data_IF_145041779545
#
_entry.id   IF_145041779545
#
_cell.length_a   1.000
_cell.length_b   1.000
_cell.length_c   1.000
_cell.angle_alpha   90.00
_cell.angle_beta   90.00
_cell.angle_gamma   90.00
#
_symmetry.space_group_name_H-M   'P 1'
#
loop_
_entity.id
_entity.type
_entity.pdbx_description
1 polymer ?
#
# COMPACT_ATOMS: atom_id res chain seq x y z
N UNK A 1 -9.44 -7.58 -10.87
CA UNK A 1 -10.14 -8.71 -10.39
C UNK A 1 -9.31 -9.84 -9.71
N UNK A 2 -8.64 -10.71 -8.89
CA UNK A 2 -8.33 -11.73 -8.55
C UNK A 2 -8.79 -13.01 -9.16
N UNK A 3 -7.52 -13.35 -10.04
CA UNK A 3 -8.08 -14.62 -11.37
C UNK A 3 -8.75 -15.60 -10.47
N UNK A 4 -9.85 -16.29 -11.34
CA UNK A 4 -10.69 -17.46 -11.18
C UNK A 4 -9.97 -18.51 -10.65
N UNK A 5 -8.34 -18.71 -11.03
CA UNK A 5 -7.86 -19.22 -10.40
C UNK A 5 -7.49 -19.70 -9.24
N UNK A 6 -7.38 -18.46 -8.40
CA UNK A 6 -7.26 -18.07 -7.04
C UNK A 6 -7.91 -18.80 -5.91
N UNK A 7 -9.66 -18.47 -6.75
CA UNK A 7 -10.60 -18.79 -6.38
C UNK A 7 -10.41 -19.91 -4.66
N UNK A 8 -10.26 -21.51 -5.46
CA UNK A 8 -10.64 -22.09 -4.78
C UNK A 8 -9.59 -22.39 -3.16
N UNK A 9 -8.04 -21.81 -3.64
CA UNK A 9 -7.18 -21.70 -2.74
C UNK A 9 -7.85 -20.53 -1.74
N UNK A 10 -8.54 -19.68 -1.89
CA UNK A 10 -8.87 -18.60 -0.86
C UNK A 10 -9.77 -19.09 -0.34
N UNK A 11 -11.15 -19.54 -0.97
CA UNK A 11 -11.95 -20.41 -0.19
C UNK A 11 -11.72 -21.37 0.60
N UNK A 12 -11.07 -22.41 0.19
CA UNK A 12 -10.53 -22.99 1.30
C UNK A 12 -9.63 -22.64 3.08
N UNK A 13 -8.93 -21.25 2.20
CA UNK A 13 -7.88 -20.84 2.95
C UNK A 13 -8.96 -20.02 4.10
N UNK A 14 -10.21 -19.44 3.59
CA UNK A 14 -11.02 -18.55 4.16
C UNK A 14 -11.91 -19.62 4.94
N UNK A 15 -12.79 -20.65 4.52
CA UNK A 15 -13.62 -21.48 5.29
C UNK A 15 -12.61 -22.63 5.99
N UNK A 16 -11.56 -22.69 5.79
CA UNK A 16 -10.64 -23.89 6.95
C UNK A 16 -10.17 -23.33 7.72
N UNK A 17 -10.59 -22.36 8.68
CA UNK A 17 -10.75 -22.05 9.78
C UNK A 17 -9.89 -23.66 10.89
N UNK A 18 -11.05 -24.34 11.11
CA UNK A 18 -10.48 -25.20 11.94
C UNK A 18 -8.82 -26.13 11.43
N UNK A 19 -8.91 -26.57 10.06
CA UNK A 19 -8.08 -27.29 9.52
C UNK A 19 -6.41 -25.82 9.98
N UNK A 20 -6.70 -24.92 9.98
CA UNK A 20 -5.92 -23.53 10.10
C UNK A 20 -5.32 -23.74 11.09
N UNK A 21 -6.10 -23.66 12.64
CA UNK A 21 -5.73 -23.64 13.83
C UNK A 21 -5.05 -24.90 14.19
N UNK A 22 -5.61 -26.27 13.69
CA UNK A 22 -3.94 -27.14 13.72
C UNK A 22 -3.13 -27.07 13.02
N UNK A 23 -3.22 -26.46 12.29
CA UNK A 23 -1.79 -26.33 11.82
C UNK A 23 -1.09 -25.61 11.99
N UNK A 24 -1.42 -24.38 12.67
CA UNK A 24 -0.96 -23.29 13.67
C UNK A 24 -0.26 -23.63 14.58
N UNK A 25 -1.36 -24.79 15.67
CA UNK A 25 -0.68 -25.31 16.89
C UNK A 25 0.50 -25.85 16.45
N UNK A 26 0.47 -26.50 15.37
CA UNK A 26 1.38 -28.02 15.34
C UNK A 26 3.15 -27.05 14.88
N UNK A 27 2.65 -26.10 14.05
CA UNK A 27 3.80 -25.52 13.58
C UNK A 27 4.37 -24.60 14.42
N UNK A 28 4.26 -23.97 15.52
CA UNK A 28 4.48 -23.31 16.77
C UNK A 28 5.56 -23.96 17.76
N UNK A 29 5.26 -25.73 17.62
CA UNK A 29 6.24 -26.58 18.10
C UNK A 29 7.71 -26.61 17.40
N UNK A 30 7.63 -26.23 15.77
CA UNK A 30 8.36 -26.46 15.76
C UNK A 30 9.90 -24.99 15.78
N UNK A 31 11.19 -25.34 15.40
CA UNK A 31 12.27 -24.29 15.93
C UNK A 31 12.23 -23.68 14.90
N UNK A 32 12.36 -21.98 15.09
CA UNK A 32 12.54 -21.28 14.37
C UNK A 32 14.45 -21.65 13.61
N UNK A 33 13.99 -21.76 12.41
CA UNK A 33 15.45 -22.14 11.42
C UNK A 33 16.26 -20.20 11.02
N UNK A 34 17.30 -20.39 11.12
CA UNK A 34 17.84 -19.55 10.76
C UNK A 34 17.94 -18.71 9.24
N UNK A 35 16.86 -19.54 8.20
CA UNK A 35 16.59 -19.70 7.05
C UNK A 35 16.12 -18.37 6.75
N UNK A 36 15.97 -17.33 6.30
CA UNK A 36 14.96 -16.46 5.69
C UNK A 36 13.59 -16.65 5.25
N UNK A 37 13.72 -17.24 4.48
CA UNK A 37 12.67 -18.01 3.58
C UNK A 37 11.45 -18.82 4.12
N UNK A 38 12.02 -19.36 4.58
CA UNK A 38 11.28 -21.01 6.00
C UNK A 38 10.70 -20.17 6.81
N UNK A 39 11.22 -19.10 7.54
CA UNK A 39 11.00 -18.45 8.56
C UNK A 39 9.72 -17.64 8.26
N UNK A 40 9.62 -16.86 7.23
CA UNK A 40 8.33 -16.15 6.85
C UNK A 40 7.57 -16.43 6.81
N UNK A 41 7.65 -17.72 5.92
CA UNK A 41 6.21 -19.28 5.48
C UNK A 41 6.03 -19.76 6.80
N UNK A 42 7.00 -20.02 7.41
CA UNK A 42 6.43 -20.42 8.96
C UNK A 42 5.59 -19.38 9.66
N UNK A 43 6.09 -18.05 9.74
CA UNK A 43 5.56 -17.04 10.97
C UNK A 43 4.20 -16.60 10.12
N UNK A 44 3.67 -16.74 8.45
CA UNK A 44 2.42 -16.42 8.52
C UNK A 44 1.53 -17.67 8.74
N UNK A 45 2.04 -19.08 9.02
CA UNK A 45 1.55 -20.38 8.92
C UNK A 45 0.79 -20.01 10.19
N UNK A 46 2.06 -19.57 11.39
CA UNK A 46 1.35 -20.11 12.73
C UNK A 46 1.07 -18.57 12.94
N UNK A 47 0.42 -17.82 12.69
CA UNK A 47 0.20 -16.27 12.99
C UNK A 47 -2.03 -16.98 13.23
N UNK A 48 -2.78 -16.18 13.94
CA UNK A 48 -3.85 -16.54 14.58
C UNK A 48 -5.25 -16.78 13.12
N UNK A 49 -5.45 -17.87 13.02
CA UNK A 49 -6.29 -18.44 11.65
C UNK A 49 -7.66 -16.79 11.93
N UNK A 50 -8.45 -16.82 12.78
CA UNK A 50 -9.46 -15.81 12.94
C UNK A 50 -8.92 -14.45 12.32
N UNK A 51 -8.37 -13.81 12.50
CA UNK A 51 -7.68 -12.52 12.30
C UNK A 51 -7.34 -12.45 10.82
N UNK A 52 -6.50 -13.91 10.69
CA UNK A 52 -5.83 -14.02 8.91
C UNK A 52 -7.37 -13.92 8.37
N UNK A 53 -8.10 -15.34 8.25
CA UNK A 53 -9.60 -15.60 7.53
C UNK A 53 -10.24 -14.00 7.20
N UNK A 54 -10.61 -13.29 8.12
CA UNK A 54 -11.08 -12.09 8.48
C UNK A 54 -10.58 -10.97 7.66
N UNK A 55 -9.22 -10.77 7.31
CA UNK A 55 -8.98 -9.78 6.26
C UNK A 55 -8.96 -10.88 4.73
N UNK A 56 -8.76 -12.06 4.80
CA UNK A 56 -8.74 -12.56 3.24
C UNK A 56 -10.01 -12.56 2.99
N UNK A 57 -11.37 -12.95 3.80
CA UNK A 57 -12.35 -12.46 3.52
C UNK A 57 -13.08 -10.68 3.03
N UNK A 58 -12.25 -10.12 4.03
CA UNK A 58 -12.51 -8.62 3.61
C UNK A 58 -12.06 -8.00 1.96
N UNK A 59 -10.43 -8.59 2.02
CA UNK A 59 -10.23 -8.44 0.54
C UNK A 59 -10.57 -9.33 -0.12
N UNK A 60 -11.15 -10.34 -0.66
CA UNK A 60 -11.72 -11.42 -1.60
C UNK A 60 -13.37 -11.35 -1.87
N UNK A 61 -13.67 -10.86 -0.58
CA UNK A 61 -15.20 -11.09 -1.11
C UNK A 61 -15.74 -9.52 -0.52
N UNK A 62 -15.12 -8.84 -0.02
CA UNK A 62 -15.76 -6.96 0.74
C UNK A 62 -15.43 -6.28 -0.10
N UNK A 63 -15.73 -5.12 0.07
CA UNK A 63 -15.78 -4.08 -0.94
C UNK A 63 -14.48 -3.59 -0.87
N UNK A 64 -13.36 -3.50 -1.43
CA UNK A 64 -11.39 -3.17 -0.92
C UNK A 64 -11.35 -2.23 -1.27
N UNK A 65 -12.12 -1.04 -2.24
CA UNK A 65 -11.79 0.55 -2.77
C UNK A 65 -13.00 1.23 -2.64
N UNK A 66 -13.29 2.52 -2.32
CA UNK A 66 -14.34 3.56 -2.61
C UNK A 66 -14.61 2.94 -4.31
N UNK A 67 -15.85 3.41 -4.45
CA UNK A 67 -16.01 3.57 -6.21
C UNK A 67 -15.24 4.85 -6.98
N UNK A 68 -15.40 4.95 -8.20
CA UNK A 68 -14.28 5.54 -9.13
C UNK A 68 -15.01 6.92 -8.22
N UNK A 69 -15.61 7.93 -8.33
CA UNK A 69 -16.19 8.87 -8.24
C UNK A 69 -15.97 9.17 -6.47
N UNK A 70 -15.68 8.47 -5.57
CA UNK A 70 -15.04 8.76 -4.50
C UNK A 70 -13.81 9.08 -4.51
N UNK A 71 -12.87 8.03 -5.48
CA UNK A 71 -11.82 8.22 -5.51
C UNK A 71 -11.19 9.89 -6.09
N UNK A 72 -12.03 9.90 -7.03
CA UNK A 72 -11.56 11.01 -7.39
C UNK A 72 -11.69 12.11 -6.94
N UNK A 73 -11.99 12.46 -5.47
CA UNK A 73 -12.82 13.35 -4.20
C UNK A 73 -11.56 13.47 -3.53
N UNK A 74 -10.59 12.08 -3.82
CA UNK A 74 -9.27 12.19 -2.98
C UNK A 74 -8.06 13.03 -3.55
N UNK A 75 -8.07 14.21 -2.38
CA UNK A 75 -7.17 15.11 -2.69
C UNK A 75 -5.50 15.22 -1.93
N UNK A 76 -5.44 14.17 -1.32
CA UNK A 76 -4.59 13.67 -0.94
C UNK A 76 -3.57 13.51 -1.66
N UNK A 77 -2.15 13.73 -2.21
CA UNK A 77 -1.12 13.10 -2.67
C UNK A 77 -0.86 11.69 -2.37
N UNK A 78 -0.90 10.73 -3.57
CA UNK A 78 -0.71 9.61 -3.87
C UNK A 78 0.20 9.16 -4.38
N UNK A 79 1.46 7.74 -3.73
CA UNK A 79 2.39 7.21 -4.65
C UNK A 79 2.16 5.75 -4.75
N UNK A 80 1.74 6.00 -6.36
CA UNK A 80 1.14 4.41 -6.83
C UNK A 80 2.27 3.49 -6.94
N UNK A 81 2.32 2.23 -6.10
CA UNK A 81 3.63 1.35 -6.73
C UNK A 81 3.00 0.10 -7.45
N UNK A 82 3.34 0.11 -8.77
CA UNK A 82 2.45 -1.16 -9.49
C UNK A 82 3.95 -1.94 -9.89
N UNK A 83 3.88 -3.01 -10.43
CA UNK A 83 4.79 -4.64 -10.54
C UNK A 83 4.03 -5.41 -12.26
N UNK A 84 4.62 -4.71 -13.25
CA UNK A 84 4.14 -5.63 -14.62
C UNK A 84 3.60 -6.98 -14.84
N UNK A 85 4.57 -7.82 -13.38
CA UNK A 85 3.96 -9.26 -13.70
C UNK A 85 3.26 -10.12 -12.23
N UNK A 86 2.26 -8.61 -11.46
CA UNK A 86 2.05 -9.28 -10.39
C UNK A 86 0.73 -10.34 -10.38
N UNK A 87 0.55 -11.06 -9.93
CA UNK A 87 -0.37 -12.85 -10.28
C UNK A 87 -1.76 -11.70 -9.46
N UNK A 88 -1.58 -11.42 -8.69
CA UNK A 88 -2.90 -10.81 -8.01
C UNK A 88 -3.49 -9.76 -8.49
N UNK A 89 -2.47 -8.67 -8.44
CA UNK A 89 -2.76 -7.11 -9.24
C UNK A 89 -2.35 -6.79 -10.41
N UNK A 90 -3.32 -6.75 -11.30
CA UNK A 90 -3.18 -6.63 -12.93
C UNK A 90 -2.10 -5.15 -13.16
N UNK A 91 -1.53 -5.02 -13.68
CA UNK A 91 -0.87 -3.47 -13.66
C UNK A 91 -1.60 -2.23 -14.00
N UNK A 92 -2.63 -2.89 -14.50
CA UNK A 92 -3.85 -1.80 -15.23
C UNK A 92 -4.88 -1.17 -14.23
N UNK A 93 -4.39 -2.03 -12.85
CA UNK A 93 -5.56 -1.87 -11.56
C UNK A 93 -4.66 -0.51 -11.03
N UNK A 94 -3.31 -0.32 -11.21
CA UNK A 94 -2.38 0.96 -10.74
C UNK A 94 -2.26 2.27 -11.71
N UNK A 95 -2.51 2.28 -13.12
CA UNK A 95 -2.83 2.79 -14.10
C UNK A 95 -3.80 3.14 -13.88
N UNK A 96 -4.97 2.53 -13.48
CA UNK A 96 -6.54 3.31 -13.83
C UNK A 96 -6.30 3.89 -12.14
N UNK A 97 -5.83 3.70 -11.26
CA UNK A 97 -5.53 4.37 -9.58
C UNK A 97 -5.03 5.65 -10.21
N UNK A 98 -3.69 5.72 -11.36
CA UNK A 98 -3.20 6.87 -11.15
C UNK A 98 -4.05 8.22 -12.01
N UNK A 99 -4.76 7.87 -12.88
CA UNK A 99 -5.93 8.17 -13.84
C UNK A 99 -7.26 8.55 -12.90
N UNK A 100 -7.76 8.18 -11.91
CA UNK A 100 -8.45 8.66 -10.64
C UNK A 100 -8.51 9.25 -10.16
N UNK A 101 -6.83 9.48 -9.21
CA UNK A 101 -6.97 10.35 -8.12
C UNK A 101 -6.36 11.93 -8.57
N UNK A 102 -6.36 12.91 -8.01
CA UNK A 102 -6.51 13.92 -8.77
C UNK A 102 -4.93 14.43 -8.76
N UNK A 103 -4.32 13.99 -7.73
CA UNK A 103 -2.97 13.87 -6.99
C UNK A 103 -1.91 12.56 -7.26
N UNK A 104 -2.05 11.58 -8.53
CA UNK A 104 -1.46 10.83 -8.17
C UNK A 104 0.04 10.31 -8.68
N UNK A 105 0.90 9.63 -8.66
CA UNK A 105 2.37 9.29 -9.17
C UNK A 105 2.45 7.92 -9.27
N UNK A 106 2.64 7.33 -10.68
CA UNK A 106 3.29 5.69 -11.03
C UNK A 106 4.66 5.56 -10.29
N UNK A 107 5.02 4.89 -9.25
CA UNK A 107 6.56 4.31 -9.26
C UNK A 107 6.04 2.85 -10.25
N UNK A 108 7.04 2.63 -10.86
CA UNK A 108 7.32 1.03 -11.34
C UNK A 108 8.12 0.24 -10.56
N UNK A 109 8.24 -1.03 -10.13
CA UNK A 109 8.47 -1.75 -9.46
C UNK A 109 8.96 -2.87 -10.09
N UNK A 110 10.74 -2.77 -10.34
CA UNK A 110 10.64 -3.79 -11.43
C UNK A 110 10.88 -5.40 -11.32
N UNK A 111 10.28 -5.86 -9.37
CA UNK A 111 9.53 -7.36 -9.39
C UNK A 111 8.99 -7.21 -8.42
N UNK A 112 8.21 -7.79 -7.89
CA UNK A 112 7.47 -8.12 -6.90
C UNK A 112 8.46 -8.46 -5.52
N UNK A 113 9.41 -9.05 -5.89
CA UNK A 113 10.12 -8.96 -4.25
C UNK A 113 11.00 -7.94 -4.35
N UNK A 114 11.13 -6.94 -4.95
CA UNK A 114 12.04 -5.78 -5.03
C UNK A 114 12.48 -5.17 -3.77
N UNK A 115 11.08 -4.59 -3.19
CA UNK A 115 11.15 -3.70 -1.87
C UNK A 115 11.39 -5.05 -0.81
N UNK A 116 11.84 -6.62 -1.14
CA UNK A 116 12.15 -7.38 0.04
C UNK A 116 13.88 -8.17 -0.36
N UNK A 117 14.66 -7.51 -1.42
CA UNK A 117 15.94 -7.93 -1.95
C UNK A 117 16.38 -7.04 -2.27
N UNK A 118 16.10 -5.82 -2.80
CA UNK A 118 16.60 -4.34 -3.45
C UNK A 118 15.81 -3.40 -2.86
N UNK A 119 15.68 -3.19 -1.46
CA UNK A 119 14.72 -1.83 -1.18
C UNK A 119 15.09 -0.26 -1.88
N UNK A 120 16.35 -0.50 -1.82
CA UNK A 120 17.11 1.12 -2.23
C UNK A 120 16.15 1.80 -2.74
N UNK A 121 16.30 1.25 -3.88
CA UNK A 121 15.21 2.66 -4.71
C UNK A 121 14.29 2.85 -4.55
N UNK A 122 13.18 1.95 -4.20
CA UNK A 122 11.79 2.08 -4.06
C UNK A 122 11.77 2.84 -2.74
N UNK A 123 12.74 2.54 -1.61
CA UNK A 123 12.71 3.27 -0.28
C UNK A 123 13.10 5.01 -0.56
N UNK A 124 13.89 4.75 -1.57
CA UNK A 124 14.33 6.43 -1.48
C UNK A 124 13.48 6.70 -2.38
N UNK A 125 12.85 6.52 -3.16
CA UNK A 125 11.75 7.00 -4.08
C UNK A 125 10.34 7.64 -2.89
N UNK A 126 10.31 6.55 -1.99
CA UNK A 126 8.93 6.64 -1.18
C UNK A 126 9.59 7.86 -0.64
N UNK A 127 10.46 7.83 0.20
CA UNK A 127 11.03 9.09 1.33
C UNK A 127 10.98 10.02 0.57
N UNK A 128 11.52 10.42 -0.77
CA UNK A 128 11.51 11.83 -1.37
C UNK A 128 10.13 12.35 -1.71
N UNK A 129 9.00 11.45 -1.92
CA UNK A 129 7.53 11.34 -2.22
C UNK A 129 7.25 12.01 -0.73
N UNK A 130 7.40 11.17 0.74
CA UNK A 130 6.82 11.50 1.75
C UNK A 130 7.70 12.87 2.10
N UNK A 131 8.50 13.42 1.81
CA UNK A 131 9.69 14.77 2.12
C UNK A 131 8.57 16.00 1.35
N UNK A 132 8.25 15.70 -0.10
CA UNK A 132 7.64 16.66 -0.89
C UNK A 132 6.24 16.87 0.34
N UNK A 133 5.79 15.23 0.05
CA UNK A 133 4.03 16.10 1.21
C UNK A 133 3.90 16.70 2.59
N UNK A 134 5.31 16.36 2.90
CA UNK A 134 5.28 16.65 4.14
C UNK A 134 6.59 18.22 4.30
N UNK A 135 6.84 18.76 3.07
CA UNK A 135 7.61 19.73 3.23
C UNK A 135 6.85 20.82 3.80
N UNK A 136 6.76 21.93 5.00
CA UNK A 136 5.69 23.03 4.62
C UNK A 136 5.95 23.97 3.81
N UNK A 137 4.93 24.59 3.76
CA UNK A 137 4.51 24.93 2.57
C UNK A 137 5.18 26.39 2.87
N UNK A 138 6.33 27.10 2.36
CA UNK A 138 6.82 28.68 2.69
C UNK A 138 5.65 29.34 2.43
N UNK A 139 4.90 29.84 3.66
CA UNK A 139 3.70 30.85 3.08
C UNK A 139 4.55 31.91 2.19
N UNK A 140 4.19 32.04 1.03
CA UNK A 140 4.63 32.93 0.32
C UNK A 140 4.26 34.38 0.74
N UNK A 141 5.70 34.51 0.70
CA UNK A 141 5.89 36.09 2.06
C UNK A 141 5.12 37.43 1.63
N UNK A 142 3.91 37.54 2.82
CA UNK A 142 3.13 39.06 2.56
C UNK A 142 4.20 40.08 1.93
N UNK A 143 4.11 40.31 1.23
CA UNK A 143 4.67 41.54 0.56
C UNK A 143 3.49 42.41 1.45
N UNK A 144 4.59 43.45 2.22
CA UNK A 144 4.02 44.33 3.12
C UNK A 144 4.51 45.62 2.44
N UNK A 145 3.12 45.86 2.17
CA UNK A 145 2.80 47.50 1.13
C UNK A 145 3.12 48.36 2.03
N UNK A 146 4.32 48.63 1.97
CA UNK A 146 5.14 49.79 2.57
C UNK A 146 4.14 51.52 2.34
N UNK A 147 3.83 51.80 3.88
CA UNK A 147 2.63 53.26 3.45
C UNK A 147 3.96 54.35 3.47
N UNK A 148 3.16 54.48 2.04
CA UNK A 148 3.77 56.08 1.53
C UNK A 148 3.41 57.00 2.84
N UNK A 149 4.28 57.39 3.53
CA UNK A 149 4.50 59.01 4.13
C UNK A 149 3.69 59.93 2.98
N UNK A 150 2.68 60.50 3.44
CA UNK A 150 2.52 61.74 2.90
C UNK A 150 2.49 63.20 3.54
N UNK A 151 4.10 63.48 3.75
CA UNK A 151 4.36 64.42 4.51
C UNK A 151 3.52 65.93 3.62
N UNK A 152 3.02 66.70 4.29
CA UNK A 152 2.38 67.85 4.17
C UNK A 152 3.37 68.84 4.98
N UNK A 153 3.85 69.83 3.99
CA UNK A 153 4.66 70.75 4.34
C UNK A 153 3.57 72.42 3.97
N UNK A 154 3.66 72.95 5.53
CA UNK A 154 3.18 74.30 5.79
C UNK A 154 3.66 75.32 4.93
#
# INVERSE_FOLDING_TARGET
GCGIAFTPLMCALTFGEPIMKGVSWATRKLPTSRLWGPDVLLDTVRQQPGPSAAVLQGLFFGRVAPHRDIRRTIAAPALVIGHDRDPVHPFSDSDALVEELPDARLLRADSILEMRLTPERLTTEIAEFLDHCWKPRRKAGGRTRGARATGVAS
#
